data_IF_785969102395
#
_entry.id   IF_785969102395
#
_cell.length_a   1.000
_cell.length_b   1.000
_cell.length_c   1.000
_cell.angle_alpha   90.00
_cell.angle_beta   90.00
_cell.angle_gamma   90.00
#
_symmetry.space_group_name_H-M   'P 1'
#
loop_
_entity.id
_entity.type
_entity.pdbx_description
1 polymer ?
#
# COMPACT_ATOMS: atom_id res chain seq x y z
N UNK A 1 -1.43 11.06 -2.58
CA UNK A 1 -1.23 12.62 -2.72
C UNK A 1 -0.25 13.04 -1.78
N UNK A 2 0.91 13.45 -2.22
CA UNK A 2 2.16 13.57 -1.35
C UNK A 2 2.00 15.20 -1.54
N UNK A 3 2.88 16.32 -0.44
CA UNK A 3 2.70 17.41 -0.02
C UNK A 3 4.46 17.65 0.57
N UNK A 4 5.32 18.41 0.06
CA UNK A 4 6.08 19.20 0.46
C UNK A 4 6.22 20.41 0.95
N UNK A 5 6.43 21.26 1.64
CA UNK A 5 7.26 22.46 1.99
C UNK A 5 7.38 23.32 0.89
N UNK A 6 6.81 24.34 0.40
CA UNK A 6 7.59 25.34 -0.01
C UNK A 6 8.33 26.38 1.00
N UNK A 7 9.34 26.27 1.06
CA UNK A 7 10.60 27.17 2.38
C UNK A 7 11.58 26.97 1.57
N UNK A 8 12.02 27.99 0.41
CA UNK A 8 13.13 28.50 -0.21
C UNK A 8 12.77 28.65 -1.70
N UNK A 9 13.09 30.06 -1.86
CA UNK A 9 12.86 29.81 -3.90
C UNK A 9 14.43 29.27 -4.18
N UNK A 10 14.63 28.91 -4.27
CA UNK A 10 16.61 28.38 -4.43
C UNK A 10 15.92 26.66 -4.58
N UNK A 11 14.63 25.80 -4.48
CA UNK A 11 14.97 24.72 -4.43
C UNK A 11 14.24 23.70 -5.43
N UNK A 12 15.35 23.01 -6.64
CA UNK A 12 15.13 22.44 -7.96
C UNK A 12 14.48 21.02 -7.60
N UNK A 13 14.37 20.40 -6.19
CA UNK A 13 14.38 19.21 -5.38
C UNK A 13 12.78 19.02 -5.44
N UNK A 14 11.98 19.98 -5.89
CA UNK A 14 10.41 19.60 -5.02
C UNK A 14 10.16 18.58 -6.23
N UNK A 15 10.14 18.56 -7.59
CA UNK A 15 9.48 17.76 -8.62
C UNK A 15 10.41 16.43 -7.98
N UNK A 16 11.69 16.13 -7.71
CA UNK A 16 12.25 14.73 -7.30
C UNK A 16 11.56 14.08 -6.25
N UNK A 17 11.43 14.86 -5.07
CA UNK A 17 10.79 14.09 -3.92
C UNK A 17 9.12 13.78 -4.02
N UNK A 18 8.57 14.63 -5.26
CA UNK A 18 7.13 14.54 -5.64
C UNK A 18 6.96 13.27 -6.59
N UNK A 19 8.19 12.74 -6.98
CA UNK A 19 8.00 11.78 -7.93
C UNK A 19 9.05 10.51 -7.35
N UNK A 20 9.04 10.85 -6.19
CA UNK A 20 9.45 9.23 -5.15
C UNK A 20 8.24 8.13 -5.39
N UNK A 21 8.59 7.32 -5.77
CA UNK A 21 7.90 6.04 -6.04
C UNK A 21 7.80 4.99 -4.87
N UNK A 22 8.39 5.38 -3.74
CA UNK A 22 8.56 4.71 -2.85
C UNK A 22 8.85 5.36 -1.25
N UNK A 23 8.45 4.53 0.07
CA UNK A 23 8.67 4.89 1.07
C UNK A 23 8.50 4.12 2.08
N UNK A 24 9.65 4.08 2.99
CA UNK A 24 9.93 3.44 4.34
C UNK A 24 10.20 4.58 6.06
N UNK A 25 9.11 3.95 7.05
CA UNK A 25 8.94 4.29 7.99
C UNK A 25 10.53 3.95 9.03
N UNK A 26 11.11 5.07 9.29
CA UNK A 26 12.31 4.74 10.59
C UNK A 26 11.87 4.55 11.50
N UNK A 27 11.78 3.82 12.44
CA UNK A 27 11.52 4.14 14.24
C UNK A 27 12.65 3.46 14.38
N UNK A 28 13.38 4.02 15.90
CA UNK A 28 14.28 3.30 16.74
C UNK A 28 13.35 3.60 17.98
N UNK A 29 12.34 4.01 18.20
CA UNK A 29 11.64 4.32 19.81
C UNK A 29 11.90 6.09 20.43
N UNK A 30 13.09 6.58 19.58
CA UNK A 30 13.27 8.28 19.79
C UNK A 30 12.72 8.72 18.97
N UNK A 31 13.43 8.50 17.21
CA UNK A 31 12.99 9.20 16.34
C UNK A 31 12.04 8.41 15.78
N UNK A 32 11.53 9.05 14.71
CA UNK A 32 10.23 8.52 13.74
C UNK A 32 10.68 9.47 12.48
N UNK A 33 10.65 8.83 11.29
CA UNK A 33 10.64 9.43 10.23
C UNK A 33 10.25 8.82 8.66
N UNK A 34 9.84 9.18 7.84
CA UNK A 34 9.92 9.17 6.81
C UNK A 34 10.88 9.27 5.60
N UNK A 35 11.34 8.09 4.59
CA UNK A 35 12.37 8.27 4.05
C UNK A 35 11.91 7.67 2.71
N UNK A 36 11.53 8.53 2.03
CA UNK A 36 11.30 8.43 0.61
C UNK A 36 12.43 8.59 -0.52
N UNK A 37 11.71 7.56 -1.59
CA UNK A 37 13.03 6.95 -2.41
C UNK A 37 12.40 5.99 -4.19
N UNK A 38 13.43 6.66 -5.33
CA UNK A 38 12.94 6.22 -6.13
C UNK A 38 12.66 7.53 -7.29
N UNK A 39 11.62 7.27 -7.90
CA UNK A 39 11.17 8.34 -9.47
C UNK A 39 12.71 8.52 -9.92
N UNK A 40 12.58 9.98 -10.27
CA UNK A 40 13.72 10.18 -11.47
C UNK A 40 15.22 10.43 -10.69
N UNK A 41 15.61 10.13 -9.21
CA UNK A 41 16.38 10.77 -8.49
C UNK A 41 16.72 8.97 -7.83
N UNK A 42 16.21 7.92 -7.98
CA UNK A 42 16.24 6.69 -7.45
C UNK A 42 17.22 6.04 -6.59
N UNK A 43 18.80 6.77 -6.66
CA UNK A 43 19.57 7.14 -6.45
C UNK A 43 19.97 7.57 -4.59
N UNK A 44 18.78 9.00 -4.75
CA UNK A 44 18.72 9.49 -3.77
C UNK A 44 17.35 8.81 -2.51
N UNK A 45 17.87 9.19 -1.16
CA UNK A 45 16.85 8.74 -0.14
C UNK A 45 16.48 10.43 0.42
N UNK A 46 15.36 10.31 0.42
CA UNK A 46 14.79 12.47 1.18
C UNK A 46 14.34 11.72 3.08
N UNK A 47 14.60 12.23 3.67
CA UNK A 47 14.55 11.90 5.10
C UNK A 47 13.36 13.27 5.27
N UNK A 48 12.02 13.09 5.83
CA UNK A 48 11.27 13.76 6.23
C UNK A 48 11.61 14.45 7.58
N UNK A 49 11.23 15.71 7.93
CA UNK A 49 11.56 15.96 9.43
C UNK A 49 10.12 16.27 10.41
N UNK A 50 10.43 16.24 11.62
CA UNK A 50 8.84 16.39 12.25
C UNK A 50 8.52 18.18 12.09
N UNK A 51 7.50 18.08 11.90
CA UNK A 51 6.93 19.48 11.88
C UNK A 51 6.47 19.95 13.73
N UNK A 52 6.07 20.74 14.32
CA UNK A 52 5.26 21.18 15.65
C UNK A 52 4.14 21.74 14.96
N UNK A 53 2.98 21.26 15.77
CA UNK A 53 1.57 21.88 15.33
C UNK A 53 1.93 23.44 14.97
N UNK A 54 2.77 24.46 15.61
CA UNK A 54 2.74 25.35 15.71
C UNK A 54 2.91 26.25 14.72
N UNK A 55 4.13 25.25 13.94
CA UNK A 55 4.72 25.81 12.39
C UNK A 55 4.06 25.00 11.34
N UNK A 56 3.69 24.22 11.64
CA UNK A 56 2.10 23.74 10.92
C UNK A 56 0.73 25.19 10.31
N UNK A 57 0.62 25.42 11.99
CA UNK A 57 -0.56 26.31 12.08
C UNK A 57 -0.06 27.78 11.38
N UNK A 58 1.51 28.12 11.46
CA UNK A 58 1.65 29.63 11.31
C UNK A 58 2.05 29.21 9.41
N UNK A 59 2.17 27.85 8.91
CA UNK A 59 2.56 27.69 7.65
C UNK A 59 0.83 27.90 6.86
N UNK A 60 -0.05 27.35 7.32
CA UNK A 60 -1.29 27.00 7.00
C UNK A 60 -1.93 28.50 7.04
N UNK A 61 -1.64 29.88 7.58
CA UNK A 61 -1.81 31.35 7.11
C UNK A 61 -1.53 31.69 6.07
N UNK A 62 -0.56 31.29 5.65
CA UNK A 62 0.37 31.81 4.17
C UNK A 62 -0.20 30.99 3.24
N UNK A 63 -0.07 29.23 3.58
CA UNK A 63 -0.57 28.42 2.36
C UNK A 63 -1.38 27.42 2.94
N UNK A 64 -2.35 27.73 2.49
CA UNK A 64 -3.68 27.18 3.20
C UNK A 64 -3.78 25.91 2.70
N UNK A 65 -3.27 25.56 2.03
CA UNK A 65 -2.58 24.04 1.07
C UNK A 65 -1.86 22.86 1.90
N UNK A 66 -1.01 23.41 2.81
CA UNK A 66 0.23 22.88 3.71
C UNK A 66 -0.09 22.03 4.38
N UNK A 67 0.41 20.68 3.87
CA UNK A 67 0.35 19.30 4.77
C UNK A 67 1.24 19.15 5.63
N UNK A 68 1.41 17.65 6.37
CA UNK A 68 2.18 17.33 7.49
C UNK A 68 3.48 16.71 7.24
N UNK A 69 3.63 16.81 5.81
CA UNK A 69 5.23 16.09 5.44
C UNK A 69 6.45 17.16 5.15
N UNK A 70 7.29 17.35 6.07
CA UNK A 70 8.64 18.26 5.57
C UNK A 70 9.90 17.29 5.27
N UNK A 71 10.63 18.24 4.49
CA UNK A 71 11.84 17.26 4.22
C UNK A 71 12.89 18.92 4.29
N UNK A 72 13.58 18.32 4.98
CA UNK A 72 14.70 20.09 4.69
C UNK A 72 15.85 19.57 3.92
N UNK A 73 16.28 21.12 3.87
CA UNK A 73 17.69 20.83 2.74
C UNK A 73 19.02 20.31 4.10
N UNK A 74 19.56 19.36 3.61
CA UNK A 74 20.53 18.22 3.85
C UNK A 74 20.26 17.46 4.50
N UNK A 75 19.03 16.69 4.28
CA UNK A 75 18.33 15.99 4.75
C UNK A 75 18.14 14.57 3.59
N UNK A 76 18.70 14.76 2.49
CA UNK A 76 18.91 13.40 1.54
C UNK A 76 20.17 13.21 1.96
N UNK A 77 20.46 11.92 1.46
CA UNK A 77 21.32 11.13 0.78
C UNK A 77 21.54 10.11 -0.08
N UNK A 78 22.91 10.30 -0.71
CA UNK A 78 22.95 9.51 -1.87
C UNK A 78 23.46 8.20 -1.55
N UNK A 79 22.73 7.43 -1.86
CA UNK A 79 23.00 6.07 -1.46
C UNK A 79 23.42 4.75 -2.76
N UNK A 80 23.23 5.44 -4.06
CA UNK A 80 23.76 4.35 -4.86
C UNK A 80 24.09 5.48 -6.35
N UNK A 81 23.67 4.75 -7.74
CA UNK A 81 23.75 5.52 -8.68
C UNK A 81 22.74 5.34 -10.00
N UNK A 82 22.78 6.54 -10.75
CA UNK A 82 22.03 6.26 -11.84
C UNK A 82 22.01 4.65 -12.40
N UNK A 83 23.00 3.82 -12.39
CA UNK A 83 23.10 2.83 -12.78
C UNK A 83 22.52 1.57 -11.96
N UNK A 84 22.86 1.94 -10.81
CA UNK A 84 22.07 1.14 -9.16
C UNK A 84 21.61 1.79 -8.28
N UNK A 85 20.11 2.09 -8.80
CA UNK A 85 18.95 2.77 -8.09
C UNK A 85 18.64 2.04 -7.08
N UNK A 86 18.15 2.55 -5.46
CA UNK A 86 17.90 2.11 -4.85
C UNK A 86 16.36 0.64 -4.97
N UNK A 87 16.82 -0.32 -4.62
CA UNK A 87 15.31 -1.02 -4.55
C UNK A 87 14.40 -1.35 -3.51
N UNK A 88 14.66 -1.50 -2.41
CA UNK A 88 13.79 -1.48 -0.86
C UNK A 88 14.98 -1.42 -0.04
N UNK A 89 14.01 -0.30 0.78
CA UNK A 89 14.42 -0.14 2.54
C UNK A 89 13.30 -1.05 3.59
N UNK A 90 13.96 -1.36 4.09
CA UNK A 90 13.21 -1.83 5.78
C UNK A 90 13.86 -1.84 7.09
N UNK A 91 12.82 -1.64 7.83
CA UNK A 91 13.38 -1.61 9.07
C UNK A 91 13.86 -2.99 9.84
N UNK A 92 15.01 -3.00 10.62
CA UNK A 92 15.51 -4.16 11.04
C UNK A 92 16.03 -3.71 12.31
N UNK A 93 15.49 -3.91 13.99
CA UNK A 93 15.32 -3.64 14.95
C UNK A 93 15.74 -2.08 15.09
N UNK A 94 16.64 -1.18 15.61
CA UNK A 94 17.08 0.43 15.77
C UNK A 94 17.50 0.81 13.78
N UNK A 95 17.70 0.41 13.20
CA UNK A 95 18.44 0.77 12.03
C UNK A 95 17.04 0.34 10.62
N UNK A 96 17.59 1.16 9.82
CA UNK A 96 16.94 1.12 8.41
C UNK A 96 17.96 0.28 7.81
N UNK A 97 17.97 -1.01 6.89
CA UNK A 97 18.55 -1.29 5.47
C UNK A 97 17.89 -1.07 4.19
N UNK A 98 18.56 -0.39 3.70
CA UNK A 98 18.45 0.32 2.36
C UNK A 98 19.38 -0.27 1.33
N UNK A 99 18.94 -0.91 -0.13
CA UNK A 99 19.30 -1.82 -1.03
C UNK A 99 19.15 -0.71 -2.46
N UNK A 100 19.78 -1.63 -2.93
CA UNK A 100 20.57 -1.62 -4.18
C UNK A 100 20.50 -2.77 -4.67
N UNK A 101 21.04 -2.72 -6.55
CA UNK A 101 20.92 -4.54 -6.70
C UNK A 101 22.32 -4.65 -6.59
N UNK A 102 23.25 -3.95 -6.22
CA UNK A 102 24.64 -4.16 -5.67
C UNK A 102 24.93 -4.01 -3.75
N UNK A 103 24.23 -3.69 -2.94
CA UNK A 103 24.81 -3.08 -1.88
C UNK A 103 23.87 -2.79 -1.14
N UNK A 104 24.45 -2.85 0.19
CA UNK A 104 23.29 -2.48 1.39
C UNK A 104 23.86 -1.69 1.82
N UNK A 105 23.14 -0.80 2.67
CA UNK A 105 23.17 0.54 3.48
C UNK A 105 22.76 0.40 4.97
N UNK A 106 22.95 1.06 6.06
CA UNK A 106 22.88 0.81 7.70
C UNK A 106 22.48 2.21 7.27
N UNK A 107 21.39 2.70 7.79
CA UNK A 107 21.04 4.07 8.53
C UNK A 107 20.55 3.87 9.80
N UNK A 108 21.01 4.75 10.32
CA UNK A 108 21.00 4.93 12.19
C UNK A 108 21.02 6.25 13.01
N UNK A 109 20.03 6.27 13.68
CA UNK A 109 20.42 7.61 14.87
C UNK A 109 21.86 7.17 16.04
N UNK A 110 22.89 7.43 15.98
CA UNK A 110 23.81 7.19 16.83
C UNK A 110 23.31 7.29 18.36
N UNK A 111 22.90 8.35 18.62
CA UNK A 111 22.59 8.86 20.04
C UNK A 111 20.81 9.36 19.67
N UNK A 112 20.38 8.81 20.94
CA UNK A 112 18.75 9.22 21.28
C UNK A 112 18.59 10.91 21.06
N UNK A 113 19.26 11.75 21.34
CA UNK A 113 19.33 13.60 21.32
C UNK A 113 19.69 13.74 20.05
N UNK A 114 20.01 13.03 19.04
CA UNK A 114 21.37 13.78 18.08
C UNK A 114 20.05 13.55 16.68
N UNK A 115 19.68 14.39 15.63
CA UNK A 115 18.87 14.34 14.74
C UNK A 115 19.80 13.87 13.20
N UNK A 116 21.00 13.72 13.87
CA UNK A 116 22.06 13.43 12.59
C UNK A 116 21.61 11.82 12.53
N UNK A 117 21.72 11.44 11.37
CA UNK A 117 21.59 9.88 10.59
C UNK A 117 23.02 9.91 10.67
N UNK A 118 23.41 8.67 10.99
CA UNK A 118 24.41 7.90 10.82
C UNK A 118 24.27 6.95 9.60
N UNK A 119 24.96 6.99 8.23
CA UNK A 119 25.07 6.29 6.77
C UNK A 119 26.29 5.58 6.30
N UNK A 120 26.23 3.91 6.32
CA UNK A 120 27.22 3.25 6.61
C UNK A 120 26.88 1.96 5.27
N UNK A 121 27.57 2.02 4.58
CA UNK A 121 28.05 0.93 3.28
C UNK A 121 28.21 -0.17 4.06
N UNK A 122 27.35 -0.90 4.06
CA UNK A 122 27.49 -2.01 5.29
C UNK A 122 28.30 -3.21 4.53
N UNK A 123 27.76 -3.65 3.02
CA UNK A 123 27.83 -4.76 2.74
C UNK A 123 28.08 -4.25 0.95
N UNK A 124 28.95 -4.69 0.10
CA UNK A 124 29.02 -4.68 -1.53
C UNK A 124 29.24 -5.67 -1.93
N UNK A 125 28.59 -6.22 -2.81
CA UNK A 125 28.38 -7.38 -3.60
C UNK A 125 26.99 -8.42 -3.12
N UNK A 126 26.32 -7.52 -1.90
CA UNK A 126 25.13 -7.99 -1.69
C UNK A 126 24.08 -6.88 -2.23
N UNK A 127 22.73 -7.06 -2.53
CA UNK A 127 22.05 -6.33 -3.12
C UNK A 127 20.70 -7.21 -3.45
N UNK A 128 19.50 -5.92 -3.16
CA UNK A 128 18.07 -6.66 -3.84
C UNK A 128 17.60 -5.81 -5.19
N UNK A 129 17.91 -7.39 -6.59
CA UNK A 129 17.68 -6.75 -7.33
C UNK A 129 15.99 -5.99 -7.81
N UNK A 130 15.19 -6.31 -6.92
CA UNK A 130 13.67 -6.65 -7.44
C UNK A 130 13.15 -4.92 -6.37
N UNK A 131 12.86 -4.48 -6.70
CA UNK A 131 12.06 -3.19 -6.44
C UNK A 131 10.86 -3.86 -5.77
N UNK A 132 11.18 -3.58 -3.96
CA UNK A 132 9.93 -3.81 -2.97
C UNK A 132 10.49 -4.95 -2.52
N UNK A 133 11.39 -5.55 -3.09
CA UNK A 133 12.09 -7.30 -3.12
C UNK A 133 12.70 -7.52 -1.89
N UNK A 134 12.71 -6.66 -0.86
CA UNK A 134 12.86 -6.82 0.56
C UNK A 134 11.50 -7.23 1.61
N UNK A 135 11.92 -8.15 2.52
CA UNK A 135 10.67 -8.08 3.64
C UNK A 135 11.19 -8.22 5.03
N UNK A 136 10.59 -8.26 5.89
CA UNK A 136 11.19 -8.60 7.23
C UNK A 136 10.17 -9.54 7.99
N UNK A 137 10.82 -11.08 7.91
CA UNK A 137 10.42 -12.16 8.59
C UNK A 137 10.32 -12.54 9.55
N UNK A 138 9.40 -12.58 10.89
CA UNK A 138 9.86 -12.27 12.52
C UNK A 138 11.47 -12.07 12.62
N UNK A 139 11.75 -10.85 12.40
CA UNK A 139 12.75 -9.99 12.47
C UNK A 139 14.14 -10.53 11.74
N UNK A 140 14.36 -11.47 11.04
CA UNK A 140 15.09 -11.67 10.04
C UNK A 140 15.13 -11.11 8.55
N UNK A 141 16.26 -9.99 8.02
CA UNK A 141 15.60 -9.54 6.45
C UNK A 141 15.32 -10.55 5.33
N UNK A 142 14.52 -10.73 4.79
CA UNK A 142 14.75 -11.57 3.38
C UNK A 142 15.05 -10.48 2.23
N UNK A 143 15.33 -10.92 0.85
CA UNK A 143 15.65 -10.30 -0.08
C UNK A 143 15.21 -11.04 -1.26
N UNK A 144 14.90 -10.44 -2.57
CA UNK A 144 15.24 -10.92 -3.86
C UNK A 144 16.68 -10.48 -4.53
N UNK A 145 17.84 -11.17 -4.17
CA UNK A 145 19.08 -11.12 -4.64
C UNK A 145 19.13 -11.39 -5.92
N UNK A 146 20.32 -11.28 -6.72
CA UNK A 146 20.69 -11.89 -7.82
C UNK A 146 20.63 -13.43 -8.41
N UNK A 147 20.75 -13.97 -7.49
CA UNK A 147 20.75 -15.37 -7.15
C UNK A 147 19.64 -16.35 -6.65
N UNK A 148 18.68 -15.58 -6.01
CA UNK A 148 17.35 -15.69 -6.02
C UNK A 148 16.52 -15.35 -4.69
N UNK A 149 16.07 -15.63 -3.72
CA UNK A 149 15.08 -15.68 -2.38
C UNK A 149 16.38 -16.03 -1.42
N UNK A 150 16.54 -15.16 -0.24
CA UNK A 150 18.01 -15.03 0.40
C UNK A 150 17.41 -14.17 1.59
N UNK A 151 18.00 -14.56 3.04
CA UNK A 151 18.00 -14.55 4.05
C UNK A 151 19.52 -13.97 4.38
N UNK A 152 18.98 -12.57 4.72
CA UNK A 152 20.38 -11.91 5.88
C UNK A 152 20.17 -12.16 7.19
N UNK A 153 21.61 -13.05 7.02
CA UNK A 153 21.55 -13.66 8.41
C UNK A 153 23.00 -12.65 9.40
N UNK A 154 23.29 -12.83 10.76
CA UNK A 154 24.47 -12.06 11.19
C UNK A 154 25.53 -12.90 11.51
N UNK A 155 26.69 -12.60 10.90
CA UNK A 155 27.79 -13.71 11.22
C UNK A 155 27.52 -14.25 12.85
N UNK A 156 27.68 -13.25 13.61
CA UNK A 156 27.40 -13.42 15.12
C UNK A 156 26.40 -12.69 15.64
N UNK A 157 25.74 -12.90 16.72
CA UNK A 157 25.51 -11.71 17.61
C UNK A 157 25.84 -10.45 17.98
N UNK A 158 26.88 -10.21 17.95
CA UNK A 158 28.35 -8.96 18.05
C UNK A 158 28.09 -8.57 16.67
N UNK A 159 28.07 -9.06 15.69
CA UNK A 159 28.92 -8.79 14.23
C UNK A 159 28.00 -8.05 13.17
N UNK A 160 28.12 -6.90 12.74
CA UNK A 160 27.91 -6.16 11.75
C UNK A 160 27.71 -6.54 10.54
N UNK A 161 28.45 -7.63 9.99
CA UNK A 161 28.63 -8.90 8.82
C UNK A 161 27.50 -9.71 8.63
N UNK A 162 26.64 -9.42 7.20
CA UNK A 162 25.20 -10.53 6.76
C UNK A 162 26.22 -11.43 6.10
N UNK A 163 25.67 -12.65 6.25
CA UNK A 163 25.40 -13.76 5.77
C UNK A 163 24.50 -13.69 4.73
N UNK A 164 24.56 -13.96 3.88
CA UNK A 164 23.43 -13.94 2.62
C UNK A 164 23.26 -16.12 2.60
N UNK A 165 22.34 -16.20 2.85
CA UNK A 165 21.58 -17.36 2.53
C UNK A 165 20.74 -17.76 1.47
N UNK A 166 20.56 -18.30 0.32
CA UNK A 166 19.99 -18.60 -0.43
C UNK A 166 18.89 -19.75 -0.76
N UNK A 167 17.75 -19.42 -0.11
CA UNK A 167 16.50 -20.19 0.55
C UNK A 167 15.77 -21.02 -1.07
N UNK A 168 15.94 -20.17 -2.07
CA UNK A 168 15.37 -20.77 -3.14
C UNK A 168 16.13 -21.84 -4.23
N UNK A 169 17.31 -22.18 -3.96
CA UNK A 169 18.14 -22.81 -4.64
C UNK A 169 17.59 -23.55 -5.41
N UNK A 170 16.81 -24.87 -4.59
CA UNK A 170 16.08 -25.58 -5.09
C UNK A 170 14.97 -25.49 -6.46
N UNK A 171 15.01 -24.01 -6.78
CA UNK A 171 14.07 -23.91 -8.17
C UNK A 171 14.81 -22.62 -8.71
N UNK A 172 16.28 -22.86 -8.39
CA UNK A 172 16.65 -21.30 -9.57
C UNK A 172 16.29 -21.27 -10.72
N UNK A 173 15.97 -22.64 -11.36
CA UNK A 173 15.37 -22.68 -13.04
C UNK A 173 14.55 -21.94 -13.31
N UNK A 174 13.57 -21.86 -11.84
CA UNK A 174 12.21 -20.91 -12.24
C UNK A 174 12.11 -19.68 -11.94
N UNK A 175 13.96 -19.20 -11.48
CA UNK A 175 13.81 -17.82 -11.17
C UNK A 175 15.34 -16.95 -11.39
N UNK A 176 15.31 -16.99 -12.99
CA UNK A 176 16.63 -16.53 -13.13
C UNK A 176 16.69 -14.77 -13.15
N UNK A 177 17.74 -14.10 -13.21
CA UNK A 177 17.79 -13.07 -13.16
C UNK A 177 16.50 -12.11 -13.75
N UNK A 178 16.61 -12.50 -15.15
CA UNK A 178 15.30 -11.64 -15.82
C UNK A 178 14.27 -11.81 -15.09
N UNK A 179 13.31 -12.82 -14.36
CA UNK A 179 12.17 -12.72 -13.64
C UNK A 179 12.81 -12.14 -12.28
N UNK A 180 13.73 -11.99 -11.51
CA UNK A 180 13.36 -12.10 -10.10
C UNK A 180 13.51 -10.10 -10.15
N UNK A 181 14.24 -9.76 -11.35
CA UNK A 181 14.36 -8.47 -11.20
C UNK A 181 12.95 -7.73 -11.30
N UNK A 182 11.76 -8.44 -11.54
CA UNK A 182 10.18 -8.25 -11.97
C UNK A 182 9.74 -8.72 -10.38
N UNK A 183 9.80 -9.88 -9.86
CA UNK A 183 9.23 -9.68 -8.89
C UNK A 183 9.06 -9.28 -7.35
N UNK A 184 7.59 -9.34 -6.78
CA UNK A 184 7.68 -8.70 -5.66
C UNK A 184 7.55 -9.65 -4.21
N UNK A 185 8.01 -9.49 -3.31
CA UNK A 185 8.53 -10.14 -2.02
C UNK A 185 7.27 -9.80 -1.14
N UNK A 186 6.51 -10.64 -0.31
CA UNK A 186 5.79 -10.41 1.21
C UNK A 186 5.70 -11.42 2.18
N UNK A 187 5.85 -11.38 3.11
CA UNK A 187 5.59 -11.81 4.34
C UNK A 187 4.08 -11.92 5.04
N UNK A 188 3.74 -12.58 4.92
CA UNK A 188 2.43 -12.90 5.91
C UNK A 188 2.49 -13.43 7.35
N UNK A 189 2.74 -12.53 8.55
CA UNK A 189 3.00 -13.26 9.58
C UNK A 189 2.27 -14.34 10.12
N UNK A 190 1.06 -14.29 9.97
CA UNK A 190 -0.11 -15.54 10.71
C UNK A 190 0.42 -16.83 10.18
N UNK A 191 0.21 -16.85 8.99
CA UNK A 191 1.07 -18.54 8.39
C UNK A 191 2.30 -18.75 7.80
N UNK A 192 2.87 -17.66 8.65
CA UNK A 192 4.49 -17.88 8.28
C UNK A 192 5.31 -18.32 6.74
N UNK A 193 4.61 -17.31 5.79
CA UNK A 193 4.99 -17.83 4.33
C UNK A 193 5.28 -16.43 3.44
N UNK A 194 6.54 -17.06 2.66
CA UNK A 194 6.53 -16.01 1.79
C UNK A 194 6.08 -16.11 0.74
N UNK A 195 6.03 -15.09 -0.01
CA UNK A 195 4.66 -14.97 -0.99
C UNK A 195 5.79 -13.91 -2.12
N UNK A 196 6.05 -14.98 -3.00
CA UNK A 196 6.73 -14.28 -4.56
C UNK A 196 6.37 -13.90 -5.26
N UNK A 197 6.11 -12.82 -6.69
CA UNK A 197 4.94 -13.16 -7.71
C UNK A 197 6.38 -12.15 -8.86
N UNK A 198 6.27 -12.97 -9.89
CA UNK A 198 6.85 -12.32 -10.91
C UNK A 198 5.67 -11.37 -11.75
N UNK A 199 5.58 -9.93 -11.49
CA UNK A 199 4.57 -9.20 -12.52
C UNK A 199 4.53 -9.02 -13.63
N UNK A 200 5.45 -9.72 -14.71
CA UNK A 200 5.39 -9.53 -15.58
C UNK A 200 4.80 -10.83 -16.51
N UNK A 201 4.93 -11.83 -15.23
CA UNK A 201 4.05 -13.02 -16.17
C UNK A 201 2.44 -12.70 -16.20
N UNK A 202 2.35 -13.21 -17.50
CA UNK A 202 1.08 -13.10 -18.05
C UNK A 202 0.18 -14.53 -17.62
N UNK A 203 0.41 -15.52 -16.99
CA UNK A 203 -0.21 -16.34 -16.56
C UNK A 203 -0.44 -16.31 -14.86
N UNK A 204 -0.17 -15.58 -14.32
CA UNK A 204 -0.52 -15.07 -12.97
C UNK A 204 0.32 -16.17 -11.76
N UNK A 205 1.43 -16.50 -12.27
CA UNK A 205 1.63 -17.55 -10.98
C UNK A 205 2.63 -16.78 -10.09
N UNK A 206 2.20 -17.65 -9.02
CA UNK A 206 2.68 -17.35 -7.05
C UNK A 206 3.29 -17.79 -6.65
N UNK A 207 4.33 -18.25 -5.86
CA UNK A 207 5.48 -18.44 -5.58
C UNK A 207 5.11 -18.92 -4.24
N UNK A 208 5.05 -19.76 -2.64
CA UNK A 208 5.08 -19.11 -1.44
C UNK A 208 5.57 -20.44 -1.21
N UNK A 209 6.40 -19.93 -0.19
CA UNK A 209 7.42 -20.90 0.37
C UNK A 209 7.36 -20.62 2.35
N UNK A 210 7.90 -21.30 2.71
CA UNK A 210 8.13 -21.63 4.35
C UNK A 210 9.42 -20.79 4.41
N UNK A 211 9.77 -20.27 5.65
CA UNK A 211 10.92 -18.95 5.79
C UNK A 211 12.40 -20.04 5.41
N UNK A 212 12.04 -21.12 5.60
CA UNK A 212 13.69 -22.42 5.60
C UNK A 212 13.72 -22.70 3.83
N UNK A 213 12.52 -22.25 2.80
CA UNK A 213 12.89 -22.78 1.73
C UNK A 213 12.55 -24.19 0.91
N UNK A 214 11.83 -24.86 1.92
CA UNK A 214 12.33 -26.19 1.96
C UNK A 214 10.47 -26.87 0.90
N UNK A 215 9.72 -25.97 1.24
CA UNK A 215 8.61 -26.64 0.53
C UNK A 215 8.34 -25.41 -0.11
N UNK A 216 7.86 -25.38 -1.12
CA UNK A 216 7.08 -24.40 -2.58
C UNK A 216 6.16 -24.80 -3.25
N UNK A 217 4.82 -23.56 -2.98
CA UNK A 217 3.60 -24.24 -3.64
C UNK A 217 3.78 -22.52 -4.76
N UNK A 218 2.69 -23.57 -5.58
CA UNK A 218 2.48 -22.69 -6.72
C UNK A 218 0.97 -22.84 -7.37
N UNK A 219 0.68 -21.25 -7.23
CA UNK A 219 -0.88 -20.62 -7.72
C UNK A 219 -0.67 -20.35 -9.16
N UNK A 220 -1.47 -20.20 -10.06
CA UNK A 220 -1.50 -19.63 -11.22
C UNK A 220 -3.16 -19.40 -11.43
N UNK A 221 -2.89 -18.25 -12.32
CA UNK A 221 -4.09 -17.21 -12.71
C UNK A 221 -4.53 -15.71 -11.97
N UNK A 222 -3.36 -15.25 -10.75
CA UNK A 222 -3.15 -14.52 -10.02
C UNK A 222 -2.62 -13.54 -10.77
N UNK A 223 -2.76 -12.63 -11.66
CA UNK A 223 -2.28 -11.45 -12.07
C UNK A 223 -2.28 -10.25 -10.91
N UNK A 224 -1.03 -10.85 -10.20
CA UNK A 224 -0.80 -9.98 -9.07
C UNK A 224 0.31 -8.60 -9.83
N UNK A 225 -0.02 -7.09 -9.41
CA UNK A 225 0.94 -6.30 -9.13
C UNK A 225 1.58 -5.96 -7.85
N UNK A 226 0.89 -5.99 -6.97
CA UNK A 226 1.69 -6.27 -5.39
C UNK A 226 0.73 -7.25 -4.85
N UNK A 227 1.75 -7.55 -3.31
CA UNK A 227 1.04 -8.33 -2.26
C UNK A 227 0.99 -7.91 -1.51
N UNK A 228 0.25 -7.75 -0.56
CA UNK A 228 -0.49 -6.94 0.82
C UNK A 228 -1.19 -7.72 1.61
N UNK A 229 -1.27 -7.44 3.02
CA UNK A 229 -2.04 -7.59 3.93
C UNK A 229 -3.81 -7.15 3.66
N UNK A 230 -4.78 -7.83 3.50
CA UNK A 230 -6.14 -7.36 3.57
C UNK A 230 -7.10 -8.41 4.47
N UNK A 231 -8.20 -7.50 5.55
CA UNK A 231 -9.14 -8.14 5.59
C UNK A 231 -8.49 -8.95 6.66
N UNK A 232 -6.93 -8.72 7.57
CA UNK A 232 -6.76 -10.26 8.47
C UNK A 232 -6.34 -11.34 7.93
N UNK A 233 -5.83 -11.69 6.30
CA UNK A 233 -5.68 -11.86 5.24
C UNK A 233 -3.93 -11.76 4.32
N UNK A 234 -3.68 -12.71 3.86
CA UNK A 234 -3.00 -11.86 2.86
C UNK A 234 -4.31 -11.99 1.16
N UNK A 235 -3.35 -10.77 0.67
CA UNK A 235 -4.62 -10.20 -0.77
C UNK A 235 -3.39 -9.96 -1.34
N UNK A 236 -4.00 -9.21 -2.70
CA UNK A 236 -3.06 -8.83 -3.90
C UNK A 236 -3.79 -7.63 -4.25
N UNK A 237 -3.36 -7.04 -5.09
CA UNK A 237 -3.70 -5.93 -5.77
C UNK A 237 -3.69 -6.41 -7.34
N UNK A 238 -4.74 -6.40 -7.90
CA UNK A 238 -5.09 -6.79 -9.48
C UNK A 238 -4.05 -6.02 -10.17
N UNK A 239 -4.68 -6.18 -11.68
CA UNK A 239 -4.46 -4.97 -12.83
C UNK A 239 -4.81 -3.98 -13.18
N UNK A 240 -5.90 -4.25 -12.31
CA UNK A 240 -6.91 -3.19 -12.32
C UNK A 240 -6.77 -2.18 -10.95
N UNK A 241 -5.79 -2.35 -9.71
CA UNK A 241 -5.52 -1.72 -8.90
C UNK A 241 -6.56 -2.22 -7.90
N UNK A 242 -7.54 -3.47 -8.30
CA UNK A 242 -8.55 -3.50 -6.42
C UNK A 242 -7.73 -4.63 -6.11
N UNK A 243 -8.02 -4.87 -4.88
CA UNK A 243 -7.50 -5.06 -3.48
C UNK A 243 -8.45 -6.45 -3.98
N UNK A 244 -7.51 -7.62 -3.63
CA UNK A 244 -8.46 -9.19 -4.03
C UNK A 244 -8.08 -10.26 -2.48
N UNK A 245 -8.60 -10.76 -1.87
CA UNK A 245 -7.68 -11.37 -1.33
C UNK A 245 -8.00 -13.44 -1.66
N UNK A 246 -6.70 -13.96 -1.05
CA UNK A 246 -6.61 -15.35 -0.84
C UNK A 246 -8.04 -15.84 -0.40
N UNK A 247 -8.93 -16.62 -0.96
CA UNK A 247 -9.80 -17.40 -0.02
C UNK A 247 -9.74 -19.35 -0.30
N UNK A 248 -9.41 -19.91 0.59
CA UNK A 248 -8.47 -21.23 0.95
C UNK A 248 -9.43 -21.75 0.77
N UNK A 249 -11.12 -21.52 1.09
CA UNK A 249 -11.92 -22.30 0.83
C UNK A 249 -12.29 -22.29 -0.21
N UNK A 250 -12.27 -21.81 -1.58
CA UNK A 250 -11.84 -22.03 -2.70
C UNK A 250 -11.04 -22.95 -3.54
N UNK A 251 -11.26 -23.92 -3.71
CA UNK A 251 -10.27 -25.23 -4.25
C UNK A 251 -9.78 -25.00 -5.67
N UNK A 252 -11.11 -23.89 -6.02
CA UNK A 252 -10.77 -23.24 -7.54
C UNK A 252 -11.56 -22.16 -7.43
N UNK A 253 -10.72 -21.02 -8.14
CA UNK A 253 -11.47 -19.87 -8.47
C UNK A 253 -11.74 -20.12 -10.37
N UNK A 254 -13.41 -19.91 -10.49
CA UNK A 254 -13.66 -20.15 -11.74
C UNK A 254 -13.89 -18.77 -12.79
N UNK A 255 -13.57 -17.58 -11.92
CA UNK A 255 -13.72 -16.36 -12.76
C UNK A 255 -15.17 -16.03 -12.53
N UNK A 256 -16.14 -16.62 -12.13
CA UNK A 256 -17.40 -16.28 -11.88
C UNK A 256 -17.63 -14.65 -11.04
N UNK A 257 -18.44 -14.05 -11.83
CA UNK A 257 -18.77 -12.60 -11.40
C UNK A 257 -19.35 -12.36 -10.17
N UNK A 258 -18.95 -12.27 -8.64
CA UNK A 258 -19.28 -12.02 -7.45
C UNK A 258 -20.08 -10.48 -7.29
N UNK A 259 -20.96 -10.71 -6.67
CA UNK A 259 -21.69 -9.30 -6.36
C UNK A 259 -21.24 -9.04 -4.79
N UNK A 260 -20.65 -7.56 -5.27
CA UNK A 260 -20.26 -6.92 -4.24
C UNK A 260 -20.76 -6.23 -3.05
N UNK A 261 -20.64 -6.53 -1.99
CA UNK A 261 -22.05 -5.61 -1.07
C UNK A 261 -20.83 -4.97 -0.45
N UNK A 262 -21.41 -3.61 -0.02
CA UNK A 262 -20.66 -2.40 0.68
C UNK A 262 -22.30 -2.11 1.76
N UNK A 263 -22.07 -2.42 3.06
CA UNK A 263 -22.81 -2.32 4.44
C UNK A 263 -22.21 -1.06 5.13
N UNK A 264 -23.10 0.09 5.09
CA UNK A 264 -22.44 1.23 5.97
C UNK A 264 -22.96 1.34 7.83
N UNK A 265 -21.91 1.84 8.13
CA UNK A 265 -22.54 2.14 9.15
C UNK A 265 -23.66 3.07 9.83
N UNK A 266 -24.41 2.94 10.87
CA UNK A 266 -25.53 3.92 10.90
C UNK A 266 -24.96 5.59 10.79
N UNK A 267 -25.50 6.01 9.76
CA UNK A 267 -25.47 7.64 9.89
C UNK A 267 -27.10 7.91 11.43
N UNK A 268 -26.01 8.82 12.51
CA UNK A 268 -26.54 9.22 13.32
C UNK A 268 -26.96 10.37 13.16
N UNK A 269 -28.17 10.53 12.64
CA UNK A 269 -28.58 12.38 12.69
C UNK A 269 -29.03 13.43 14.08
N UNK A 270 -28.46 12.64 15.21
CA UNK A 270 -28.30 13.52 16.73
C UNK A 270 -29.02 14.44 16.63
N UNK A 271 -31.13 14.26 16.64
CA UNK A 271 -30.92 15.08 18.27
C UNK A 271 -32.48 14.76 18.13
N UNK A 272 -32.81 14.00 19.30
CA UNK A 272 -33.93 13.04 19.84
C UNK A 272 -35.09 13.41 19.50
N UNK A 273 -35.22 14.80 19.38
CA UNK A 273 -36.55 15.97 19.28
C UNK A 273 -37.15 15.66 17.53
N UNK A 274 -36.12 15.27 16.77
CA UNK A 274 -36.10 15.66 15.25
C UNK A 274 -36.32 14.35 14.55
N UNK A 275 -37.27 13.52 14.60
CA UNK A 275 -37.98 12.34 13.64
C UNK A 275 -37.20 13.01 11.73
N UNK A 276 -36.77 12.15 11.24
CA UNK A 276 -36.91 12.78 9.74
C UNK A 276 -38.00 12.13 8.70
N UNK A 277 -38.04 12.16 7.96
CA UNK A 277 -39.83 11.23 6.95
C UNK A 277 -39.25 10.65 5.91
N UNK A 278 -38.15 12.15 5.18
CA UNK A 278 -38.28 11.43 4.02
C UNK A 278 -36.62 11.66 3.53
N UNK A 279 -36.19 11.07 2.53
CA UNK A 279 -34.41 11.41 2.12
C UNK A 279 -34.64 11.15 0.59
N UNK A 280 -33.65 11.53 0.20
CA UNK A 280 -32.88 12.37 -1.34
C UNK A 280 -31.27 11.66 -1.20
N UNK A 281 -31.49 10.38 -1.75
CA UNK A 281 -30.37 9.80 -2.27
C UNK A 281 -29.74 10.12 -3.38
N UNK A 282 -28.29 10.73 -3.59
CA UNK A 282 -27.82 10.86 -5.10
C UNK A 282 -26.62 9.67 -5.06
N UNK A 283 -26.02 9.20 -6.04
CA UNK A 283 -25.08 8.46 -6.15
C UNK A 283 -24.22 8.99 -7.20
N UNK A 284 -22.86 9.29 -7.36
CA UNK A 284 -22.72 9.39 -8.58
C UNK A 284 -21.54 8.68 -8.83
N UNK A 285 -21.49 8.21 -10.13
CA UNK A 285 -20.45 7.07 -10.09
C UNK A 285 -20.35 6.62 -11.62
N UNK A 286 -19.24 6.14 -12.21
CA UNK A 286 -19.15 5.11 -13.35
C UNK A 286 -19.40 3.56 -13.60
N UNK A 287 -20.72 3.15 -14.03
CA UNK A 287 -21.13 2.43 -13.71
C UNK A 287 -20.64 1.27 -14.63
N UNK A 288 -20.40 1.47 -15.92
CA UNK A 288 -19.91 0.75 -16.61
C UNK A 288 -20.56 -0.19 -17.64
N UNK A 289 -22.30 0.62 -17.33
CA UNK A 289 -23.46 -0.56 -17.47
C UNK A 289 -23.92 -1.37 -16.75
N UNK A 290 -23.47 -1.88 -15.27
CA UNK A 290 -23.71 -2.32 -14.28
C UNK A 290 -25.02 -1.55 -13.82
N UNK A 291 -26.25 -2.94 -12.73
CA UNK A 291 -26.84 -2.03 -12.46
C UNK A 291 -26.83 -1.92 -11.07
N UNK A 292 -26.82 -1.08 -9.99
CA UNK A 292 -26.59 -0.41 -8.75
C UNK A 292 -27.48 -0.90 -7.77
N UNK A 293 -27.54 -1.84 -6.95
CA UNK A 293 -28.65 -2.19 -5.89
C UNK A 293 -28.43 -0.95 -4.65
N UNK A 294 -29.40 -0.21 -4.04
CA UNK A 294 -29.12 0.27 -3.05
C UNK A 294 -30.65 0.31 -2.29
N UNK A 295 -29.89 -0.28 -0.90
CA UNK A 295 -31.09 -0.59 0.14
C UNK A 295 -30.81 0.43 1.56
N UNK A 296 -31.64 1.46 1.22
CA UNK A 296 -31.54 2.26 2.52
C UNK A 296 -32.47 1.23 4.16
N UNK A 297 -31.72 1.46 4.72
CA UNK A 297 -32.59 0.42 5.99
C UNK A 297 -32.86 2.25 7.16
N UNK A 298 -33.70 1.29 7.91
CA UNK A 298 -34.14 2.26 9.16
C UNK A 298 -33.90 1.42 10.46
N UNK A 299 -34.14 1.73 11.57
CA UNK A 299 -34.15 0.57 12.78
C UNK A 299 -35.72 0.23 12.74
N UNK A 300 -36.70 0.55 12.00
CA UNK A 300 -38.07 -0.02 11.80
C UNK A 300 -38.42 -0.82 10.21
N UNK A 301 -37.54 0.04 8.82
CA UNK A 301 -38.28 -0.30 7.71
C UNK A 301 -36.90 0.02 6.89
N UNK A 302 -36.69 -1.15 5.39
CA UNK A 302 -36.49 -0.41 4.82
C UNK A 302 -36.91 -0.20 3.23
N UNK A 303 -36.01 0.26 2.17
CA UNK A 303 -36.43 0.52 1.22
C UNK A 303 -35.33 -0.22 0.07
N UNK A 304 -35.61 -0.79 -0.85
CA UNK A 304 -34.92 -0.77 -1.87
C UNK A 304 -34.88 -0.02 -3.25
N UNK A 305 -33.80 0.61 -4.08
CA UNK A 305 -33.62 1.36 -4.93
C UNK A 305 -32.81 0.50 -6.23
N UNK A 306 -33.05 1.08 -7.38
CA UNK A 306 -32.34 0.38 -8.23
C UNK A 306 -31.42 1.57 -9.12
N UNK A 307 -30.41 1.61 -9.45
CA UNK A 307 -30.20 2.41 -10.82
C UNK A 307 -29.55 1.96 -12.02
N UNK A 308 -29.54 2.05 -13.00
CA UNK A 308 -29.60 1.25 -13.78
C UNK A 308 -28.79 2.09 -15.10
N UNK A 309 -27.51 1.46 -14.89
CA UNK A 309 -26.06 2.33 -15.66
C UNK A 309 -26.04 2.39 -17.06
N UNK A 310 -25.34 2.84 -17.64
CA UNK A 310 -25.17 3.48 -18.90
C UNK A 310 -23.42 3.06 -19.49
N UNK A 311 -23.00 2.54 -20.32
CA UNK A 311 -21.61 1.69 -20.98
C UNK A 311 -20.80 3.43 -21.27
N UNK A 312 -21.35 4.18 -21.60
CA UNK A 312 -20.61 5.42 -22.35
C UNK A 312 -20.53 6.32 -21.61
N UNK A 313 -20.99 7.34 -20.94
CA UNK A 313 -21.22 8.07 -20.05
C UNK A 313 -21.08 8.55 -18.98
N UNK A 314 -19.64 7.92 -17.71
CA UNK A 314 -19.50 8.41 -17.14
C UNK A 314 -19.11 9.57 -16.79
N UNK A 315 -18.32 10.32 -15.78
CA UNK A 315 -19.68 10.42 -14.51
C UNK A 315 -21.34 10.21 -14.51
N UNK A 316 -21.95 9.22 -13.76
CA UNK A 316 -23.61 8.79 -14.00
C UNK A 316 -23.84 9.78 -12.88
N UNK A 317 -24.98 10.42 -12.98
CA UNK A 317 -25.90 10.98 -11.63
C UNK A 317 -26.98 10.18 -11.37
N UNK A 318 -26.98 9.54 -10.51
CA UNK A 318 -28.49 8.98 -9.95
C UNK A 318 -28.94 9.55 -8.86
N UNK A 319 -30.26 9.73 -8.54
CA UNK A 319 -31.06 10.73 -7.78
C UNK A 319 -32.29 10.56 -7.96
N UNK A 320 -32.65 9.43 -6.13
CA UNK A 320 -34.22 9.49 -5.56
C UNK A 320 -34.50 9.77 -4.76
N UNK A 321 -35.79 10.14 -4.50
CA UNK A 321 -36.02 9.54 -3.25
C UNK A 321 -36.46 9.18 -2.59
N UNK A 322 -36.77 8.37 -0.93
CA UNK A 322 -36.47 7.11 -0.33
C UNK A 322 -37.44 7.78 0.79
N UNK A 323 -38.79 6.84 0.60
CA UNK A 323 -40.10 7.00 2.27
C UNK A 323 -39.85 6.03 3.05
N UNK A 324 -38.84 5.59 4.17
CA UNK A 324 -39.26 4.77 5.14
C UNK A 324 -39.71 4.96 6.30
N UNK A 325 -40.33 6.08 6.39
CA UNK A 325 -41.51 6.91 7.66
C UNK A 325 -40.63 7.00 8.63
N UNK A 326 -40.61 7.48 10.17
CA UNK A 326 -39.74 8.14 11.24
C UNK A 326 -38.97 7.53 11.44
N UNK A 327 -37.78 7.86 11.09
CA UNK A 327 -36.41 7.46 11.81
C UNK A 327 -35.19 8.15 12.52
N UNK A 328 -34.61 7.37 12.92
CA UNK A 328 -32.90 8.68 13.81
C UNK A 328 -32.19 8.01 13.57
N UNK A 329 -32.33 6.64 13.15
CA UNK A 329 -31.04 6.07 12.57
C UNK A 329 -30.68 5.87 10.94
N UNK A 330 -30.41 5.67 10.03
CA UNK A 330 -30.62 5.49 8.38
C UNK A 330 -28.92 4.40 7.95
N UNK A 331 -28.55 3.67 7.70
CA UNK A 331 -28.35 2.52 6.87
C UNK A 331 -28.20 2.74 5.91
N UNK A 332 -27.25 2.33 4.72
CA UNK A 332 -27.49 1.87 3.26
C UNK A 332 -26.53 0.34 3.16
N UNK A 333 -27.29 -0.30 2.02
CA UNK A 333 -26.16 -1.28 1.52
C UNK A 333 -25.91 -1.11 0.13
N UNK A 334 -25.05 -1.23 -0.31
CA UNK A 334 -24.81 -0.94 -1.63
C UNK A 334 -24.83 -2.52 -2.23
N UNK A 335 -25.50 -2.72 -3.44
CA UNK A 335 -25.61 -3.88 -4.34
C UNK A 335 -24.56 -3.93 -5.31
N UNK A 336 -23.69 -4.24 -5.99
CA UNK A 336 -23.32 -4.19 -7.49
C UNK A 336 -23.58 -5.43 -8.13
N UNK A 337 -24.26 -5.98 -9.26
CA UNK A 337 -24.10 -7.21 -10.05
C UNK A 337 -23.40 -6.85 -11.25
N UNK A 338 -23.28 -8.29 -11.75
CA UNK A 338 -22.16 -8.66 -12.99
C UNK A 338 -21.17 -8.55 -12.89
N UNK A 339 -20.21 -7.87 -14.36
CA UNK A 339 -18.97 -7.86 -14.66
C UNK A 339 -18.29 -6.53 -14.76
N UNK A 340 -19.03 -5.77 -15.11
CA UNK A 340 -18.87 -4.15 -15.01
C UNK A 340 -18.26 -3.52 -13.33
N UNK A 341 -17.20 -2.71 -13.94
CA UNK A 341 -16.59 -1.98 -13.27
C UNK A 341 -16.98 -0.61 -12.56
N UNK A 342 -18.19 -0.54 -11.59
CA UNK A 342 -18.63 -0.14 -11.31
C UNK A 342 -17.52 0.85 -10.08
N UNK A 343 -17.18 2.42 -10.51
CA UNK A 343 -16.54 3.52 -9.71
C UNK A 343 -17.90 4.27 -9.18
N UNK A 344 -17.87 4.18 -7.65
CA UNK A 344 -18.45 5.06 -6.78
C UNK A 344 -17.51 6.02 -6.51
N UNK A 345 -17.93 7.29 -7.13
CA UNK A 345 -17.53 8.64 -6.82
C UNK A 345 -17.76 9.62 -6.30
N UNK A 346 -18.91 9.47 -5.52
CA UNK A 346 -19.83 9.56 -4.04
C UNK A 346 -21.30 8.93 -3.78
N UNK A 347 -21.36 9.17 -2.48
CA UNK A 347 -23.05 8.57 -2.14
C UNK A 347 -23.24 10.07 -1.10
N UNK A 348 -24.50 10.67 -1.50
CA UNK A 348 -25.05 11.93 -0.11
C UNK A 348 -26.44 11.29 -0.18
N UNK A 349 -26.81 11.60 1.14
CA UNK A 349 -27.99 11.33 1.56
C UNK A 349 -28.71 12.15 2.44
N UNK A 350 -29.71 12.86 1.68
CA UNK A 350 -30.07 14.59 2.41
C UNK A 350 -31.26 14.20 2.86
N UNK A 351 -31.59 13.78 4.64
CA UNK A 351 -32.88 14.26 5.09
C UNK A 351 -33.84 15.48 5.49
N UNK A 352 -34.46 15.58 5.16
CA UNK A 352 -35.58 16.26 5.70
C UNK A 352 -36.46 16.41 6.74
N UNK A 353 -36.59 17.02 7.71
CA UNK A 353 -36.58 16.83 9.31
C UNK A 353 -38.54 17.07 9.02
#
# INVERSE_FOLDING_TARGET
MVIAFEMDSLFSMRSTVLQASSAACYRDGYHETLLTYGGSSGYRVWRSSEVSEEMLAGARVIYSSCDSLYVRDGTSFTLGSSEHPLTAAIQHLDRMLVFNDSGVWVLRHPHASDDSMEIVLYQDGIGCVARGGAVLCRGIPYIISGSGIAKLGLYNASSDITTLTVISSDIADRLPLSVLKHCVLHWYDRDNRLWLRDTTDADGTVLLCEPDGKHWVRYTGIVANALVDYGGGPGFTTASGRIARFNDSLVTDDGASFEAEYLSQYLDFSQPEFCKRAGYISVCADSGGASIGLTVESERRSCQLRFDGKEEAPPEFFGVRFGIGRFRFLRYRLTVGGNARVRLYSLSATVTI
#
